data_IF_961093272266
#
_entry.id   IF_961093272266
#
_cell.length_a   1.000
_cell.length_b   1.000
_cell.length_c   1.000
_cell.angle_alpha   90.00
_cell.angle_beta   90.00
_cell.angle_gamma   90.00
#
_symmetry.space_group_name_H-M   'P 1'
#
loop_
_entity.id
_entity.type
_entity.pdbx_description
1 polymer ?
#
# COMPACT_ATOMS: atom_id res chain seq x y z
N UNK A 1 -30.66 1.79 0.99
CA UNK A 1 -29.03 1.49 0.94
C UNK A 1 -28.50 0.03 0.46
N UNK A 2 -28.52 -0.11 -0.08
CA UNK A 2 -27.92 -1.23 -0.58
C UNK A 2 -26.94 -1.88 0.52
N UNK A 3 -26.91 -3.22 0.99
CA UNK A 3 -26.28 -3.90 2.20
C UNK A 3 -24.42 -4.18 1.28
N UNK A 4 -23.68 -3.45 1.71
CA UNK A 4 -22.17 -3.69 1.28
C UNK A 4 -21.72 -5.16 2.15
N UNK A 5 -22.14 -6.40 1.78
CA UNK A 5 -21.59 -6.90 2.39
C UNK A 5 -21.16 -8.44 1.44
N UNK A 6 -20.37 -9.13 2.28
CA UNK A 6 -20.05 -10.27 1.53
C UNK A 6 -19.93 -11.57 2.57
N UNK A 7 -20.30 -12.71 1.97
CA UNK A 7 -19.79 -13.90 2.89
C UNK A 7 -18.48 -14.37 3.66
N UNK A 8 -17.91 -13.43 3.05
CA UNK A 8 -16.36 -13.76 3.86
C UNK A 8 -16.07 -12.28 4.49
N UNK A 9 -16.85 -11.71 5.08
CA UNK A 9 -17.10 -10.61 5.95
C UNK A 9 -15.75 -9.92 5.95
N UNK A 10 -15.12 -9.24 4.80
CA UNK A 10 -13.45 -8.47 4.69
C UNK A 10 -14.37 -7.46 4.10
N UNK A 11 -15.50 -7.04 3.48
CA UNK A 11 -16.24 -6.08 3.20
C UNK A 11 -16.37 -4.73 4.42
N UNK A 12 -16.96 -5.49 5.07
CA UNK A 12 -17.93 -5.07 6.55
C UNK A 12 -16.25 -4.99 7.13
N UNK A 13 -15.96 -5.46 7.47
CA UNK A 13 -14.11 -5.14 7.92
C UNK A 13 -13.77 -3.96 7.37
N UNK A 14 -13.21 -4.11 6.27
CA UNK A 14 -12.25 -3.14 5.76
C UNK A 14 -13.24 -1.66 5.10
N UNK A 15 -14.44 -1.36 4.86
CA UNK A 15 -14.92 -0.80 3.97
C UNK A 15 -14.73 -0.86 2.38
N UNK A 16 -14.13 -1.92 2.58
CA UNK A 16 -13.68 -2.30 1.14
C UNK A 16 -14.06 -3.61 0.29
N UNK A 17 -14.24 -3.58 -1.38
CA UNK A 17 -15.08 -4.30 -1.81
C UNK A 17 -13.96 -5.77 -1.70
N UNK A 18 -14.52 -7.28 -1.34
CA UNK A 18 -13.08 -7.86 -1.48
C UNK A 18 -13.41 -8.90 -2.84
N UNK A 19 -12.35 -9.37 -3.28
CA UNK A 19 -12.31 -10.00 -4.48
C UNK A 19 -13.91 -10.67 -4.89
N UNK A 20 -14.57 -11.61 -4.11
CA UNK A 20 -15.86 -11.97 -4.50
C UNK A 20 -16.62 -10.05 -4.67
N UNK A 21 -16.48 -9.85 -4.19
CA UNK A 21 -17.71 -8.63 -4.21
C UNK A 21 -17.34 -7.86 -5.29
N UNK A 22 -16.05 -7.77 -5.58
CA UNK A 22 -15.58 -7.10 -6.98
C UNK A 22 -16.57 -7.78 -8.44
N UNK A 23 -15.87 -8.73 -8.37
CA UNK A 23 -16.49 -10.04 -9.48
C UNK A 23 -18.06 -9.37 -9.69
N UNK A 24 -19.09 -9.54 -8.30
CA UNK A 24 -20.55 -10.15 -8.37
C UNK A 24 -20.94 -7.77 -8.86
N UNK A 25 -20.17 -7.14 -8.44
CA UNK A 25 -20.08 -5.36 -8.86
C UNK A 25 -19.92 -5.50 -10.40
N UNK A 26 -18.75 -5.68 -10.95
CA UNK A 26 -18.53 -5.47 -12.41
C UNK A 26 -19.31 -6.68 -12.93
N UNK A 27 -19.71 -8.04 -13.31
CA UNK A 27 -20.91 -8.24 -13.42
C UNK A 27 -22.11 -7.75 -13.51
N UNK A 28 -22.57 -6.93 -12.63
CA UNK A 28 -24.32 -5.68 -13.07
C UNK A 28 -23.28 -4.73 -13.69
N UNK A 29 -21.72 -4.68 -14.02
CA UNK A 29 -21.51 -3.22 -14.93
C UNK A 29 -21.75 -2.38 -14.44
N UNK A 30 -21.56 -2.51 -12.65
CA UNK A 30 -21.28 -1.65 -11.75
C UNK A 30 -20.10 -1.03 -11.03
N UNK A 31 -19.74 0.31 -11.15
CA UNK A 31 -18.38 1.21 -10.48
C UNK A 31 -17.94 0.30 -8.76
N UNK A 32 -16.78 -0.17 -8.69
CA UNK A 32 -16.74 -0.56 -8.02
C UNK A 32 -16.25 0.49 -6.74
N UNK A 33 -15.37 1.80 -7.44
CA UNK A 33 -15.65 2.93 -6.75
C UNK A 33 -16.85 3.53 -5.38
N UNK A 34 -17.91 3.21 -6.34
CA UNK A 34 -19.13 3.66 -5.45
C UNK A 34 -19.66 2.89 -4.62
N UNK A 35 -19.13 1.62 -4.28
CA UNK A 35 -19.06 0.40 -3.08
C UNK A 35 -17.81 0.91 -2.03
N UNK A 36 -16.85 1.28 -2.39
CA UNK A 36 -16.23 1.58 -1.37
C UNK A 36 -16.70 2.41 -0.06
N UNK A 37 -16.43 1.87 1.16
CA UNK A 37 -16.44 3.36 2.19
C UNK A 37 -16.34 4.79 2.04
N UNK A 38 -17.06 5.67 2.55
CA UNK A 38 -16.04 6.95 2.14
C UNK A 38 -15.02 7.41 2.55
N UNK A 39 -14.25 7.17 4.09
CA UNK A 39 -13.28 7.26 4.35
C UNK A 39 -12.41 6.76 4.20
N UNK A 40 -12.57 5.50 2.97
CA UNK A 40 -11.33 5.06 2.16
C UNK A 40 -11.21 5.94 0.57
N UNK A 41 -11.93 6.86 0.69
CA UNK A 41 -11.74 7.64 -0.48
C UNK A 41 -10.29 8.90 -0.35
N UNK A 42 -9.35 9.36 -1.13
CA UNK A 42 -8.29 10.31 -0.73
C UNK A 42 -8.67 11.38 -0.44
N UNK A 43 -10.20 12.14 -1.00
CA UNK A 43 -10.17 13.34 -0.16
C UNK A 43 -10.44 13.43 1.06
N UNK A 44 -11.31 12.06 1.86
CA UNK A 44 -11.35 12.05 3.10
C UNK A 44 -9.98 11.81 4.61
N UNK A 45 -9.20 11.16 3.16
CA UNK A 45 -7.76 11.24 3.94
C UNK A 45 -7.43 12.07 4.24
N UNK A 46 -7.36 12.80 2.90
CA UNK A 46 -6.60 14.74 2.76
C UNK A 46 -7.09 15.18 4.10
N UNK A 47 -8.55 14.98 4.12
CA UNK A 47 -9.48 16.27 5.10
C UNK A 47 -9.36 15.84 6.04
N UNK A 48 -8.90 14.30 6.46
CA UNK A 48 -8.90 13.90 7.90
C UNK A 48 -7.46 14.31 8.44
N UNK A 49 -6.05 13.76 7.60
CA UNK A 49 -4.82 13.76 7.74
C UNK A 49 -3.77 14.86 7.35
N UNK A 50 -4.13 15.54 6.42
CA UNK A 50 -3.95 16.35 5.18
C UNK A 50 -3.81 17.78 6.05
N UNK A 51 -4.25 18.23 7.27
CA UNK A 51 -3.73 19.34 8.25
C UNK A 51 -2.51 18.00 9.00
N UNK A 52 -1.67 18.60 9.00
CA UNK A 52 -0.22 18.43 10.04
C UNK A 52 0.78 17.47 9.33
N UNK A 53 0.44 16.69 7.70
CA UNK A 53 1.26 16.14 7.32
C UNK A 53 1.84 17.01 6.20
N UNK A 54 3.17 16.90 6.80
CA UNK A 54 4.22 17.68 6.44
C UNK A 54 4.70 16.59 4.83
N UNK A 55 5.14 17.72 3.82
CA UNK A 55 6.06 16.97 3.16
C UNK A 55 7.01 15.63 3.44
N UNK A 56 7.41 14.88 3.10
CA UNK A 56 8.20 13.74 3.47
C UNK A 56 9.50 14.51 2.91
N UNK A 57 10.70 14.77 4.41
CA UNK A 57 11.72 15.13 3.76
C UNK A 57 12.40 15.07 2.46
N UNK A 58 13.11 15.99 1.72
CA UNK A 58 13.92 14.71 0.63
C UNK A 58 14.93 14.29 0.44
N UNK A 59 15.77 14.07 1.92
CA UNK A 59 16.12 12.81 2.10
C UNK A 59 15.88 12.07 3.95
N UNK A 60 15.96 10.67 3.41
CA UNK A 60 15.58 9.81 4.50
C UNK A 60 17.25 9.73 5.40
N UNK A 61 17.30 10.33 6.17
CA UNK A 61 18.50 10.52 6.59
C UNK A 61 18.63 8.21 7.34
N UNK A 62 17.12 7.77 7.31
CA UNK A 62 17.44 5.96 7.82
C UNK A 62 17.82 5.18 6.54
N UNK A 63 17.83 5.93 5.30
CA UNK A 63 18.23 5.15 4.21
C UNK A 63 20.13 4.94 3.86
N UNK A 64 20.31 5.85 4.70
CA UNK A 64 22.20 6.16 4.66
C UNK A 64 22.66 4.51 5.51
N UNK A 65 21.98 3.98 5.73
CA UNK A 65 22.60 2.42 6.79
C UNK A 65 21.74 1.52 5.97
N UNK A 66 21.08 1.09 5.00
CA UNK A 66 20.65 -0.11 4.49
C UNK A 66 21.64 -0.76 3.86
N UNK A 67 22.53 -1.24 4.90
CA UNK A 67 23.48 -2.20 4.87
C UNK A 67 22.71 -3.68 4.51
N UNK A 68 22.20 -3.93 3.39
CA UNK A 68 21.55 -5.40 3.01
C UNK A 68 22.96 -6.40 3.76
N UNK A 69 22.97 -6.91 4.40
CA UNK A 69 24.00 -7.74 4.99
C UNK A 69 23.13 -9.15 4.19
N UNK A 70 24.02 -9.48 3.33
CA UNK A 70 23.69 -10.43 2.12
C UNK A 70 23.79 -11.49 3.65
N UNK A 71 22.74 -12.04 4.26
CA UNK A 71 23.35 -13.66 4.79
C UNK A 71 22.74 -14.48 4.25
N UNK A 72 24.15 -14.55 3.52
CA UNK A 72 24.29 -16.46 2.74
C UNK A 72 24.03 -16.95 3.69
N UNK A 73 23.55 -18.37 3.27
CA UNK A 73 23.04 -19.54 4.16
C UNK A 73 24.35 -20.18 4.80
N UNK A 74 24.34 -20.87 5.48
CA UNK A 74 25.62 -21.07 6.92
C UNK A 74 27.20 -21.66 6.48
N UNK A 75 26.53 -22.23 4.65
CA UNK A 75 27.48 -22.87 3.96
C UNK A 75 28.54 -22.01 3.13
N UNK A 76 27.95 -20.73 2.53
CA UNK A 76 28.86 -20.13 1.97
C UNK A 76 29.59 -18.90 2.74
N UNK A 77 30.74 -18.89 2.54
CA UNK A 77 31.71 -17.62 2.97
C UNK A 77 31.13 -16.02 2.74
N UNK A 78 30.38 -15.73 4.01
CA UNK A 78 30.26 -14.24 3.57
C UNK A 78 31.07 -12.95 3.21
N UNK A 79 31.19 -12.84 1.69
CA UNK A 79 31.84 -11.69 1.59
C UNK A 79 31.07 -10.58 1.53
N UNK A 80 31.36 -9.37 2.38
CA UNK A 80 30.84 -8.16 2.25
C UNK A 80 30.96 -7.83 0.64
N UNK A 81 30.11 -7.88 -0.23
CA UNK A 81 29.80 -6.41 -1.76
C UNK A 81 29.57 -5.48 -1.14
N UNK A 82 30.08 -4.41 -1.06
CA UNK A 82 29.68 -2.78 -0.67
C UNK A 82 28.22 -2.60 -2.44
N UNK A 83 27.38 -2.62 -2.29
CA UNK A 83 26.36 -2.25 -2.93
C UNK A 83 26.26 -0.88 -3.72
N UNK A 84 26.78 -0.61 -4.73
CA UNK A 84 26.73 1.19 -4.90
C UNK A 84 25.19 1.38 -4.39
N UNK A 85 24.64 2.38 -3.84
CA UNK A 85 23.42 2.97 -3.86
C UNK A 85 22.45 2.80 -4.95
N UNK A 86 21.46 2.08 -4.47
CA UNK A 86 20.18 2.02 -5.22
C UNK A 86 19.82 2.98 -6.07
N UNK A 87 20.08 3.96 -6.75
CA UNK A 87 19.23 4.96 -7.51
C UNK A 87 17.90 5.15 -7.71
N UNK A 88 16.91 5.15 -6.86
CA UNK A 88 15.38 5.38 -6.83
C UNK A 88 15.05 5.90 -8.79
N UNK A 89 15.09 5.09 -9.65
CA UNK A 89 14.77 5.87 -10.46
C UNK A 89 13.84 6.99 -10.52
N UNK A 90 14.21 8.20 -10.62
CA UNK A 90 13.49 9.44 -10.18
C UNK A 90 12.49 9.23 -11.58
N UNK A 91 11.04 9.05 -11.57
CA UNK A 91 10.00 8.69 -12.42
C UNK A 91 9.68 10.60 -12.67
N UNK A 92 9.98 10.88 -14.11
CA UNK A 92 9.47 11.58 -14.75
C UNK A 92 7.94 11.44 -14.96
#
# INVERSE_FOLDING_TARGET
MQRKLCSCGFWQKSGVPCPNACKCILQKAENIDDFVHKMQTISQYRDTYGQGMNALPKEFTWMSHVYVVLLLPPRANATIVEDTPYRIPHTK
#
